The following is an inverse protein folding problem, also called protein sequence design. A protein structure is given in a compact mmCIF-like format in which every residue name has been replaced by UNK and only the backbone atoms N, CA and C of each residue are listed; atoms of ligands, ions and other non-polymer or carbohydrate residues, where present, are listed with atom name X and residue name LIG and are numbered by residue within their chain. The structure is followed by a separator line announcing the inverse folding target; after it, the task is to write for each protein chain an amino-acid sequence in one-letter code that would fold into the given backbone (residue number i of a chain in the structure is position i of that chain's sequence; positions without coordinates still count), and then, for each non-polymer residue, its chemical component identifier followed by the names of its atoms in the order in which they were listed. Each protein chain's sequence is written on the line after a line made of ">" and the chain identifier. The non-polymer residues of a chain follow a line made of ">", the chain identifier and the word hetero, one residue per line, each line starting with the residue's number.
data_IF_341566482705
#
_entry.id   IF_341566482705
#
_cell.length_a   1.000
_cell.length_b   1.000
_cell.length_c   1.000
_cell.angle_alpha   90.00
_cell.angle_beta   90.00
_cell.angle_gamma   90.00
#
_symmetry.space_group_name_H-M   'P 1'
#
loop_
_entity.id
_entity.type
_entity.pdbx_description
1 polymer ?
#
# COMPACT_ATOMS: atom_id res chain seq x y z
N UNK A 1 76.44 -22.46 35.23
CA UNK A 1 75.19 -23.02 34.35
C UNK A 1 73.96 -23.63 35.38
N UNK A 2 72.83 -23.51 34.86
CA UNK A 2 71.43 -22.77 35.41
C UNK A 2 70.64 -21.79 35.25
N UNK A 3 70.16 -21.85 34.34
CA UNK A 3 68.61 -20.77 33.94
C UNK A 3 67.51 -21.45 34.75
N UNK A 4 67.17 -20.35 35.70
CA UNK A 4 65.77 -20.12 35.94
C UNK A 4 64.76 -19.92 35.19
N UNK A 5 63.46 -20.83 35.17
CA UNK A 5 61.99 -21.06 34.62
C UNK A 5 61.66 -19.84 34.93
N UNK A 6 61.07 -19.15 33.49
CA UNK A 6 60.02 -17.79 33.35
C UNK A 6 59.29 -18.52 32.97
N UNK A 7 57.85 -17.68 34.05
CA UNK A 7 56.11 -18.53 34.08
C UNK A 7 55.63 -18.00 32.31
N UNK A 8 54.52 -19.29 32.31
CA UNK A 8 54.00 -19.05 30.87
C UNK A 8 52.19 -18.75 30.95
N UNK A 9 52.26 -17.44 31.96
CA UNK A 9 50.78 -16.68 32.62
C UNK A 9 51.01 -15.36 31.87
N UNK A 10 51.36 -15.29 30.67
CA UNK A 10 51.35 -13.82 30.16
C UNK A 10 51.04 -13.65 28.93
N UNK A 11 50.63 -14.79 28.05
CA UNK A 11 50.25 -15.24 26.71
C UNK A 11 48.70 -15.00 26.40
N UNK A 12 47.91 -15.49 27.59
CA UNK A 12 46.70 -15.94 27.02
C UNK A 12 45.84 -14.49 27.23
N UNK A 13 46.33 -13.51 27.69
CA UNK A 13 45.17 -12.59 28.04
C UNK A 13 45.08 -10.99 26.99
N UNK A 14 45.70 -11.75 26.02
CA UNK A 14 45.57 -11.10 24.14
C UNK A 14 45.14 -11.96 23.11
N UNK A 15 44.53 -12.68 23.03
CA UNK A 15 43.27 -13.75 21.92
C UNK A 15 41.99 -13.21 21.42
N UNK A 16 41.41 -12.57 22.92
CA UNK A 16 40.34 -13.04 23.11
C UNK A 16 39.35 -11.47 22.95
N UNK A 17 40.33 -10.53 22.75
CA UNK A 17 39.49 -9.07 21.96
C UNK A 17 39.25 -8.75 20.89
N UNK A 18 40.00 -9.64 19.60
CA UNK A 18 39.86 -9.67 17.83
C UNK A 18 38.83 -10.26 17.76
N UNK A 19 37.42 -11.09 18.12
CA UNK A 19 36.94 -11.54 16.99
C UNK A 19 35.44 -11.20 17.77
N UNK A 20 35.32 -9.91 18.04
CA UNK A 20 33.94 -9.58 17.89
C UNK A 20 33.78 -8.34 17.20
N UNK A 21 34.35 -8.20 15.88
CA UNK A 21 34.06 -7.00 15.19
C UNK A 21 33.57 -6.98 13.86
N UNK A 22 33.34 -7.96 13.51
CA UNK A 22 32.84 -9.18 11.95
C UNK A 22 31.77 -9.68 11.68
N UNK A 23 30.49 -8.89 12.34
CA UNK A 23 29.21 -9.65 12.70
C UNK A 23 28.09 -8.64 11.57
N UNK A 24 28.25 -7.17 11.24
CA UNK A 24 27.43 -6.58 10.91
C UNK A 24 26.87 -6.98 8.67
N UNK A 25 27.93 -7.45 8.00
CA UNK A 25 27.65 -7.43 6.94
C UNK A 25 26.38 -8.43 6.52
N UNK A 26 26.38 -9.71 6.93
CA UNK A 26 25.34 -10.36 6.36
C UNK A 26 23.62 -10.34 6.15
N UNK A 27 23.45 -9.03 7.11
CA UNK A 27 21.92 -8.93 6.80
C UNK A 27 21.22 -8.02 5.43
N UNK A 28 22.37 -7.28 5.26
CA UNK A 28 22.42 -6.86 3.86
C UNK A 28 22.26 -7.90 2.58
N UNK A 29 23.16 -8.45 3.11
CA UNK A 29 23.25 -10.16 1.54
C UNK A 29 22.09 -11.03 1.56
N UNK A 30 21.45 -11.19 2.89
CA UNK A 30 20.45 -11.78 3.31
C UNK A 30 19.12 -11.37 2.52
N UNK A 31 18.85 -10.21 3.01
CA UNK A 31 17.45 -9.57 2.43
C UNK A 31 17.28 -9.47 0.76
N UNK A 32 18.90 -9.44 0.04
CA UNK A 32 19.18 -9.48 -1.47
C UNK A 32 18.74 -11.05 -1.88
N UNK A 33 19.20 -12.15 -1.23
CA UNK A 33 18.69 -13.23 -1.77
C UNK A 33 17.32 -13.30 -1.39
N UNK A 34 16.73 -13.18 -0.43
CA UNK A 34 15.43 -12.93 0.30
C UNK A 34 14.25 -12.55 -1.24
N UNK A 35 14.74 -11.69 -1.33
CA UNK A 35 14.67 -10.44 -2.00
C UNK A 35 14.45 -11.52 -3.99
N UNK A 36 15.41 -12.12 -4.25
CA UNK A 36 15.59 -12.87 -5.41
C UNK A 36 14.85 -14.11 -5.53
N UNK A 37 14.26 -14.45 -4.44
CA UNK A 37 13.22 -15.85 -4.01
C UNK A 37 12.03 -15.30 -4.29
N UNK A 38 11.78 -14.52 -3.84
CA UNK A 38 10.58 -13.74 -4.01
C UNK A 38 10.13 -13.01 -5.41
N UNK A 39 11.09 -12.47 -6.17
CA UNK A 39 10.85 -12.49 -7.29
C UNK A 39 10.54 -13.29 -8.54
N UNK A 40 11.44 -14.71 -8.12
CA UNK A 40 11.35 -15.86 -8.75
C UNK A 40 9.98 -16.10 -8.50
N UNK A 41 9.49 -16.67 -7.49
CA UNK A 41 8.50 -17.24 -7.04
C UNK A 41 7.18 -16.28 -7.42
N UNK A 42 6.83 -14.68 -7.33
CA UNK A 42 6.00 -14.07 -8.48
C UNK A 42 6.00 -13.91 -9.99
N UNK A 43 7.65 -14.33 -10.55
CA UNK A 43 7.35 -14.72 -11.87
C UNK A 43 6.93 -16.35 -11.97
N UNK A 44 7.28 -17.50 -11.04
CA UNK A 44 6.46 -18.51 -11.25
C UNK A 44 4.85 -18.41 -11.09
N UNK A 45 4.33 -17.47 -10.30
CA UNK A 45 3.07 -17.43 -10.42
C UNK A 45 2.03 -16.85 -11.76
N UNK A 46 3.30 -15.99 -12.14
CA UNK A 46 2.95 -15.24 -13.14
C UNK A 46 2.90 -16.18 -14.65
N UNK A 47 3.38 -17.10 -14.56
CA UNK A 47 3.74 -17.98 -15.28
C UNK A 47 2.88 -19.00 -15.51
N UNK A 48 1.99 -19.34 -14.60
CA UNK A 48 0.91 -20.37 -14.08
C UNK A 48 1.41 -21.35 -13.49
N UNK A 49 2.95 -21.36 -12.86
CA UNK A 49 3.18 -22.60 -12.13
C UNK A 49 2.88 -22.52 -10.97
N UNK A 50 1.68 -22.69 -10.19
CA UNK A 50 1.38 -22.25 -8.55
C UNK A 50 2.32 -23.00 -7.81
N UNK A 51 2.47 -24.39 -8.26
CA UNK A 51 3.09 -25.01 -6.82
C UNK A 51 4.50 -24.80 -6.80
N UNK A 52 5.23 -24.73 -8.15
CA UNK A 52 6.61 -23.50 -7.65
C UNK A 52 6.69 -22.64 -7.44
N UNK A 53 5.80 -21.50 -7.45
CA UNK A 53 5.21 -20.18 -6.63
C UNK A 53 5.70 -20.52 -5.03
N UNK A 54 4.70 -21.42 -4.96
CA UNK A 54 3.72 -21.51 -3.45
C UNK A 54 5.22 -22.16 -2.68
N UNK A 55 6.25 -22.94 -3.34
CA UNK A 55 7.29 -23.29 -2.54
C UNK A 55 8.01 -22.08 -2.49
N UNK A 56 8.71 -21.75 -3.59
CA UNK A 56 10.04 -20.17 -3.52
C UNK A 56 9.41 -19.36 -2.43
N UNK A 57 7.67 -19.11 -2.45
CA UNK A 57 7.31 -18.00 -1.10
C UNK A 57 7.54 -18.14 0.01
N UNK A 58 6.93 -19.78 -0.23
CA UNK A 58 7.09 -20.43 1.41
C UNK A 58 8.47 -20.42 1.84
N UNK A 59 9.30 -20.48 0.91
CA UNK A 59 10.90 -20.50 1.48
C UNK A 59 11.18 -19.46 1.74
N UNK A 60 10.76 -18.17 1.03
CA UNK A 60 11.32 -16.35 1.41
C UNK A 60 10.74 -16.53 2.76
N UNK A 61 9.40 -16.92 3.26
CA UNK A 61 8.88 -16.79 4.34
C UNK A 61 8.91 -17.55 5.73
N UNK A 62 9.42 -18.95 4.89
CA UNK A 62 10.46 -19.39 6.32
C UNK A 62 11.84 -19.15 6.52
N UNK A 63 12.10 -17.97 5.58
CA UNK A 63 13.78 -17.85 6.34
C UNK A 63 13.41 -16.11 6.57
N UNK A 64 12.29 -15.54 7.07
CA UNK A 64 11.65 -14.62 8.10
C UNK A 64 11.92 -12.93 6.65
N UNK A 65 11.57 -13.30 5.30
CA UNK A 65 11.25 -12.13 4.53
C UNK A 65 10.05 -11.27 5.21
N UNK A 66 10.27 -9.88 5.81
CA UNK A 66 9.11 -9.07 6.11
C UNK A 66 7.99 -8.57 5.16
N UNK A 67 8.30 -9.02 3.84
CA UNK A 67 7.57 -8.21 2.75
C UNK A 67 6.41 -8.96 2.81
N UNK A 68 5.40 -8.29 3.11
CA UNK A 68 3.52 -8.22 2.61
C UNK A 68 3.39 -8.90 1.01
N UNK A 69 3.86 -8.75 0.35
CA UNK A 69 3.83 -9.36 -0.98
C UNK A 69 3.81 -10.47 -1.50
N UNK A 70 5.26 -11.19 -0.37
CA UNK A 70 5.26 -12.69 -0.47
C UNK A 70 3.75 -13.58 -0.14
N UNK A 71 3.74 -13.00 0.88
CA UNK A 71 2.25 -13.58 1.46
C UNK A 71 1.22 -13.69 0.72
N UNK A 72 1.30 -12.37 0.16
CA UNK A 72 -0.25 -12.56 -0.68
C UNK A 72 0.22 -13.14 -1.94
N UNK A 73 1.15 -13.36 -2.70
CA UNK A 73 1.24 -14.33 -3.55
C UNK A 73 1.41 -15.37 -3.64
N UNK A 74 2.05 -15.95 -2.09
CA UNK A 74 1.76 -17.53 -1.38
C UNK A 74 0.13 -18.06 -1.44
N UNK A 75 -0.39 -17.18 -0.66
CA UNK A 75 -2.08 -17.10 -0.86
C UNK A 75 -2.72 -17.56 -1.80
N UNK A 76 -2.59 -16.10 -3.13
CA UNK A 76 -2.77 -16.33 -4.27
C UNK A 76 -2.43 -17.71 -4.62
N UNK A 77 -1.47 -18.26 -5.26
CA UNK A 77 -1.09 -19.54 -5.46
C UNK A 77 -1.14 -20.65 -4.95
N UNK A 78 -1.73 -20.41 -3.50
CA UNK A 78 -2.28 -21.49 -3.06
C UNK A 78 -4.00 -21.33 -3.36
N UNK A 79 -4.31 -20.29 -3.23
CA UNK A 79 -5.72 -20.44 -4.11
C UNK A 79 -5.97 -21.01 -5.16
N UNK A 80 -5.80 -20.47 -6.26
CA UNK A 80 -5.06 -21.09 -7.44
C UNK A 80 -4.64 -22.74 -7.74
N UNK A 81 -4.51 -23.20 -6.88
CA UNK A 81 -4.02 -24.38 -6.66
C UNK A 81 -5.16 -25.55 -5.92
N UNK A 82 -5.92 -24.87 -5.45
CA UNK A 82 -7.39 -25.10 -4.87
C UNK A 82 -7.29 -25.30 -3.33
N UNK A 83 -5.79 -24.92 -2.95
CA UNK A 83 -5.67 -25.12 -1.11
C UNK A 83 -6.41 -24.25 -0.76
N UNK A 84 -7.00 -24.69 0.75
CA UNK A 84 -8.10 -23.44 1.37
C UNK A 84 -7.50 -22.72 2.70
N UNK A 85 -5.88 -22.64 2.73
CA UNK A 85 -5.05 -21.83 3.36
C UNK A 85 -4.99 -20.23 3.04
N UNK A 86 -5.51 -19.85 1.65
CA UNK A 86 -5.19 -18.39 1.11
C UNK A 86 -5.34 -17.50 1.69
N UNK A 87 -6.55 -18.07 2.48
CA UNK A 87 -6.71 -16.81 3.57
C UNK A 87 -5.81 -16.39 4.77
N UNK A 88 -5.67 -17.05 5.01
CA UNK A 88 -4.11 -17.00 6.21
C UNK A 88 -3.24 -16.29 5.98
N UNK A 89 -2.85 -16.97 4.36
CA UNK A 89 -2.15 -16.01 4.15
C UNK A 89 -2.07 -14.23 3.49
N UNK A 90 -3.55 -14.33 2.77
CA UNK A 90 -3.74 -12.94 3.02
C UNK A 90 -4.06 -11.93 4.23
N UNK A 91 -4.16 -12.96 4.93
CA UNK A 91 -4.45 -11.65 6.84
C UNK A 91 -3.20 -11.56 7.12
N UNK A 92 -1.71 -12.68 7.39
CA UNK A 92 -0.77 -12.04 7.56
C UNK A 92 0.23 -10.89 6.84
N UNK A 93 -0.54 -11.49 5.27
CA UNK A 93 0.26 -9.96 4.37
C UNK A 93 -0.12 -8.30 4.88
N UNK A 94 -1.30 -8.86 5.43
CA UNK A 94 -2.53 -7.48 5.44
C UNK A 94 -1.99 -6.59 6.63
N UNK A 95 -1.59 -7.70 7.99
CA UNK A 95 -1.21 -7.27 9.48
C UNK A 95 0.13 -6.68 8.77
N UNK A 96 1.32 -7.39 8.06
CA UNK A 96 2.10 -6.92 7.21
C UNK A 96 2.08 -5.57 7.26
N UNK A 97 1.30 -5.46 6.03
CA UNK A 97 1.21 -3.83 5.19
C UNK A 97 0.52 -3.31 6.47
N UNK A 98 0.09 -3.21 7.01
CA UNK A 98 -0.44 -2.52 8.60
C UNK A 98 0.31 -1.58 8.87
N UNK A 99 1.25 -2.49 9.52
CA UNK A 99 2.49 -2.23 10.18
C UNK A 99 3.50 -1.24 9.99
N UNK A 100 3.63 -1.30 8.54
CA UNK A 100 4.45 0.07 7.54
C UNK A 100 4.80 -0.52 6.44
N UNK A 101 3.96 -1.60 5.82
CA UNK A 101 4.24 -1.63 4.41
C UNK A 101 4.53 -0.41 3.41
N UNK A 102 4.75 -0.17 2.08
CA UNK A 102 4.61 0.37 1.35
C UNK A 102 3.43 -0.42 0.04
N UNK A 103 2.48 0.71 0.60
CA UNK A 103 0.90 -0.23 -0.42
C UNK A 103 1.18 0.62 -1.34
N UNK A 104 1.81 1.33 -1.89
CA UNK A 104 1.95 2.13 -3.41
C UNK A 104 3.25 0.53 -4.23
N UNK A 105 3.92 0.28 -3.90
CA UNK A 105 4.56 -0.76 -4.15
C UNK A 105 3.98 -1.92 -3.82
N UNK A 106 3.13 -2.69 -3.04
CA UNK A 106 1.96 -3.52 -2.95
C UNK A 106 0.77 -3.50 -3.99
N UNK A 107 0.20 -2.50 -4.29
CA UNK A 107 -0.66 -2.32 -5.27
C UNK A 107 0.11 -2.28 -6.53
N UNK A 108 1.16 -1.89 -7.26
CA UNK A 108 1.76 -2.32 -8.55
C UNK A 108 1.55 -3.39 -8.41
N UNK A 109 2.34 -4.05 -7.49
CA UNK A 109 2.64 -5.86 -7.02
C UNK A 109 1.19 -6.25 -7.81
N UNK A 110 0.85 -5.82 -7.31
CA UNK A 110 -1.12 -6.47 -7.33
C UNK A 110 -1.79 -6.10 -8.67
N UNK A 111 -0.76 -5.49 -9.36
CA UNK A 111 -1.42 -4.77 -10.66
C UNK A 111 -2.78 -5.97 -11.91
N UNK A 112 -1.95 -7.18 -11.75
CA UNK A 112 -2.35 -8.25 -12.75
C UNK A 112 -3.63 -9.26 -11.75
N UNK A 113 -3.51 -9.00 -10.74
CA UNK A 113 -4.84 -9.53 -10.04
C UNK A 113 -6.17 -9.01 -9.99
N UNK A 114 -7.46 -9.43 -10.86
CA UNK A 114 -8.35 -8.77 -10.96
C UNK A 114 -9.98 -10.09 -10.53
N UNK A 115 -11.02 -9.47 -10.57
CA UNK A 115 -11.70 -9.79 -9.90
C UNK A 115 -12.15 -10.37 -9.02
N UNK A 116 -12.72 -11.63 -8.54
CA UNK A 116 -13.20 -11.83 -7.17
C UNK A 116 -12.00 -12.14 -6.32
N UNK A 117 -11.14 -12.66 -6.74
CA UNK A 117 -9.78 -13.16 -5.71
C UNK A 117 -9.15 -11.50 -5.48
N UNK A 118 -9.76 -10.36 -6.24
CA UNK A 118 -8.84 -9.40 -6.38
C UNK A 118 -9.64 -8.17 -4.88
N UNK A 119 -11.15 -8.89 -5.06
CA UNK A 119 -12.08 -7.71 -4.23
C UNK A 119 -11.98 -8.84 -2.66
N UNK A 120 -12.22 -10.10 -2.77
CA UNK A 120 -11.75 -10.61 -1.29
C UNK A 120 -10.32 -10.25 -0.84
N UNK A 121 -8.91 -10.34 -1.30
CA UNK A 121 -7.38 -9.69 -0.93
C UNK A 121 -7.81 -8.65 -0.51
N UNK A 122 -8.43 -7.23 -1.35
CA UNK A 122 -8.88 -5.97 -0.62
C UNK A 122 -10.01 -5.93 0.33
N UNK A 123 -10.41 -6.56 0.81
CA UNK A 123 -11.70 -6.81 1.64
C UNK A 123 -10.46 -7.14 2.95
N UNK A 124 -9.63 -8.01 2.90
CA UNK A 124 -8.94 -8.67 3.98
C UNK A 124 -7.58 -7.60 4.15
N UNK A 125 -7.49 -6.43 3.33
CA UNK A 125 -6.58 -5.55 3.52
C UNK A 125 -7.16 -4.26 3.93
N UNK A 126 -8.36 -3.99 3.86
CA UNK A 126 -9.43 -3.06 4.43
C UNK A 126 -9.20 -3.38 5.94
N UNK A 127 -9.66 -4.64 6.11
CA UNK A 127 -9.86 -4.91 7.52
C UNK A 127 -8.54 -5.19 8.38
N UNK A 128 -7.55 -5.40 8.10
CA UNK A 128 -6.67 -5.14 9.08
C UNK A 128 -6.11 -3.68 8.87
N UNK A 129 -6.01 -3.02 7.99
CA UNK A 129 -5.88 -1.32 7.96
C UNK A 129 -6.75 -1.00 9.12
N UNK A 130 -8.04 -1.01 8.93
CA UNK A 130 -9.04 -0.67 10.13
C UNK A 130 -8.76 -1.17 12.07
N UNK A 131 -8.24 -2.38 11.53
CA UNK A 131 -7.90 -2.62 13.02
C UNK A 131 -6.52 -2.36 13.32
N UNK A 132 -5.71 -2.35 12.27
CA UNK A 132 -4.41 -1.17 12.92
C UNK A 132 -4.69 0.01 13.49
N UNK A 133 -5.56 0.95 12.65
CA UNK A 133 -6.08 2.51 13.08
C UNK A 133 -6.77 1.99 14.59
N UNK A 134 -7.79 1.04 15.01
CA UNK A 134 -8.76 0.95 16.52
C UNK A 134 -7.42 0.32 17.38
N UNK A 135 -6.04 -0.28 16.59
CA UNK A 135 -5.21 -0.26 18.16
C UNK A 135 -4.24 0.77 18.23
N UNK A 136 -4.27 1.48 17.13
CA UNK A 136 -2.99 2.51 17.20
C UNK A 136 -4.10 3.62 17.77
N UNK A 137 -5.22 3.63 17.98
CA UNK A 137 -6.41 4.55 18.90
C UNK A 137 -6.53 4.53 20.21
N UNK A 138 -6.11 3.27 20.51
CA UNK A 138 -5.82 2.41 21.65
C UNK A 138 -5.25 2.28 22.56
N UNK A 139 -3.81 2.59 21.80
CA UNK A 139 -2.59 2.55 22.66
C UNK A 139 -2.12 4.21 22.61
N UNK A 140 -2.87 5.27 21.75
CA UNK A 140 -2.77 6.51 21.95
C UNK A 140 -3.53 7.13 23.11
N UNK A 141 -4.40 6.56 23.25
CA UNK A 141 -5.62 6.88 24.91
C UNK A 141 -5.00 6.05 26.18
N UNK A 142 -4.50 4.93 25.87
CA UNK A 142 -3.41 4.48 27.38
C UNK A 142 -2.50 4.95 27.79
N UNK A 143 -1.58 5.74 26.49
CA UNK A 143 -0.75 6.63 26.85
C UNK A 143 -1.36 8.14 27.40
N UNK A 144 -2.26 9.09 26.52
CA UNK A 144 -2.42 10.02 27.06
C UNK A 144 -3.27 9.51 28.94
N UNK A 145 -4.15 8.58 29.32
CA UNK A 145 -4.15 8.50 30.42
C UNK A 145 -3.14 8.54 31.38
N UNK A 146 -1.71 7.94 31.65
CA UNK A 146 -0.94 7.54 31.59
C UNK A 146 -0.55 8.96 31.98
N UNK A 147 -0.52 9.90 30.89
CA UNK A 147 0.34 11.01 31.57
C UNK A 147 -0.51 11.95 31.82
N UNK A 148 -1.47 11.90 32.13
CA UNK A 148 -2.92 12.44 32.35
C UNK A 148 -2.86 12.09 33.98
N UNK A 149 -2.17 10.92 34.36
CA UNK A 149 -2.63 10.22 35.95
C UNK A 149 -1.41 10.14 36.76
N UNK A 150 -0.36 10.54 35.91
CA UNK A 150 1.33 10.72 37.00
C UNK A 150 1.50 12.50 36.91
N UNK A 151 0.19 13.17 37.06
CA UNK A 151 0.23 14.53 37.12
C UNK A 151 0.90 15.04 36.41
N UNK A 152 -0.07 15.69 35.14
CA UNK A 152 0.03 16.67 34.44
C UNK A 152 0.97 18.00 35.20
N UNK A 153 2.38 18.25 34.66
CA UNK A 153 2.85 19.65 35.11
C UNK A 153 1.92 20.18 33.95
N UNK A 154 1.53 21.41 34.86
CA UNK A 154 0.30 22.24 34.48
C UNK A 154 0.71 22.92 33.27
N UNK A 155 -0.10 22.73 32.16
CA UNK A 155 0.06 23.71 31.19
C UNK A 155 1.14 24.45 31.25
N UNK A 156 2.07 24.62 30.11
CA UNK A 156 3.61 25.24 30.57
C UNK A 156 3.35 26.57 30.74
N UNK A 157 3.33 26.74 32.13
CA UNK A 157 3.27 27.97 32.74
C UNK A 157 3.87 28.57 32.62
N UNK A 158 3.91 29.61 31.06
CA UNK A 158 5.07 30.62 30.39
C UNK A 158 5.97 29.71 29.85
N UNK A 159 5.82 28.85 28.71
CA UNK A 159 7.03 28.83 28.11
C UNK A 159 8.34 29.50 28.88
N UNK A 160 10.03 29.03 29.73
CA UNK A 160 10.43 30.03 29.90
C UNK A 160 10.97 30.63 28.36
N UNK A 161 10.91 32.04 28.40
CA UNK A 161 11.57 32.77 27.06
C UNK A 161 12.40 32.30 27.33
N UNK A 162 13.29 31.02 26.00
CA UNK A 162 14.42 31.17 25.78
C UNK A 162 15.19 32.21 24.99
N UNK A 163 15.96 32.54 26.34
CA UNK A 163 17.08 33.66 25.60
C UNK A 163 18.08 33.10 24.40
N UNK A 164 16.65 33.24 23.67
CA UNK A 164 17.50 33.04 22.06
C UNK A 164 18.36 34.30 22.31
N UNK A 165 19.96 34.06 22.68
CA UNK A 165 20.92 34.82 22.72
C UNK A 165 21.74 35.02 21.19
N UNK A 166 20.74 34.76 20.44
CA UNK A 166 21.09 34.83 18.67
C UNK A 166 19.81 35.60 18.53
N UNK A 167 19.71 37.02 18.79
CA UNK A 167 19.13 38.04 17.49
C UNK A 167 19.05 37.52 16.70
N UNK A 168 17.94 37.29 16.05
CA UNK A 168 17.52 36.69 14.58
C UNK A 168 18.79 37.61 13.64
N UNK A 169 19.36 37.27 12.57
CA UNK A 169 20.15 38.18 11.43
C UNK A 169 18.65 39.07 10.95
N UNK A 170 19.06 40.52 11.09
CA UNK A 170 18.31 41.49 10.43
C UNK A 170 17.46 41.04 9.23
N UNK A 171 16.48 41.21 9.18
CA UNK A 171 15.66 40.60 8.24
C UNK A 171 15.87 41.20 6.50
N UNK A 172 16.65 40.89 5.60
CA UNK A 172 16.85 41.51 4.42
C UNK A 172 15.54 42.63 4.15
N UNK A 173 16.09 44.18 3.52
CA UNK A 173 15.35 44.99 3.46
C UNK A 173 14.08 44.63 2.93
N UNK A 174 13.12 45.46 2.81
CA UNK A 174 11.82 44.99 2.19
C UNK A 174 12.19 45.15 0.27
N UNK A 175 12.81 45.73 0.25
CA UNK A 175 13.14 46.17 -1.38
C UNK A 175 13.36 44.94 -2.43
N UNK A 176 13.83 43.80 -1.73
CA UNK A 176 14.32 42.60 -2.60
C UNK A 176 12.99 41.68 -2.19
N UNK A 177 12.00 41.67 -1.96
CA UNK A 177 11.23 40.85 -1.54
C UNK A 177 9.98 40.83 -2.46
N UNK A 178 10.23 39.72 -3.43
CA UNK A 178 9.05 39.97 -4.83
C UNK A 178 7.77 39.58 -4.04
N UNK A 179 7.40 39.20 -3.16
CA UNK A 179 5.88 38.87 -2.73
C UNK A 179 5.29 40.45 -1.59
N UNK A 180 6.61 41.21 -1.47
CA UNK A 180 6.12 42.60 -0.63
C UNK A 180 4.89 43.30 -0.88
N UNK A 181 4.80 43.12 -1.72
CA UNK A 181 3.55 44.21 -2.98
C UNK A 181 2.10 43.34 -1.84
N UNK A 182 2.13 42.33 -2.03
CA UNK A 182 0.35 41.74 -1.58
C UNK A 182 0.56 41.19 0.00
N UNK A 183 1.46 41.41 0.89
CA UNK A 183 1.46 41.50 1.74
C UNK A 183 1.65 43.09 2.95
N UNK A 184 1.92 43.93 1.63
CA UNK A 184 2.02 45.23 2.95
C UNK A 184 0.40 46.21 2.80
N UNK A 185 0.09 45.25 4.23
CA UNK A 185 -1.43 45.93 4.69
C UNK A 185 -2.41 45.26 4.86
N UNK A 186 -2.23 44.52 5.23
CA UNK A 186 -2.93 43.23 5.54
C UNK A 186 -2.52 42.74 6.49
N UNK A 187 -2.95 43.14 7.73
CA UNK A 187 -3.08 42.32 9.01
C UNK A 187 -3.33 40.82 9.14
N UNK A 188 -2.85 39.86 9.41
CA UNK A 188 -3.51 38.01 8.97
C UNK A 188 -4.64 38.17 10.07
N UNK A 189 -6.08 38.29 9.35
CA UNK A 189 -7.30 38.09 10.22
C UNK A 189 -7.45 36.52 9.92
N UNK A 190 -7.70 35.84 11.56
CA UNK A 190 -8.48 34.80 10.94
C UNK A 190 -9.82 35.31 10.52
N UNK A 191 -10.08 34.26 9.30
CA UNK A 191 -11.46 34.59 9.43
C UNK A 191 -12.44 33.88 9.94
N UNK A 192 -12.24 32.92 10.18
CA UNK A 192 -13.08 32.02 11.31
C UNK A 192 -12.38 30.90 12.33
N UNK A 193 -13.04 31.10 13.64
CA UNK A 193 -11.86 29.98 14.50
C UNK A 193 -12.44 28.35 13.79
N UNK A 194 -13.37 28.34 12.82
CA UNK A 194 -13.44 26.73 12.69
C UNK A 194 -13.46 27.02 10.85
N UNK A 195 -12.79 25.80 10.32
CA UNK A 195 -12.68 26.00 9.17
C UNK A 195 -13.53 24.93 8.51
N UNK A 196 -14.48 24.58 9.18
CA UNK A 196 -15.77 23.71 8.97
C UNK A 196 -17.25 23.90 9.02
N UNK A 197 -17.56 25.18 9.37
CA UNK A 197 -18.37 25.63 9.24
C UNK A 197 -19.04 25.82 8.13
N UNK A 198 -20.25 25.47 7.96
CA UNK A 198 -20.64 24.92 6.41
C UNK A 198 -20.59 23.87 5.72
N UNK A 199 -19.42 23.33 5.95
CA UNK A 199 -19.53 22.08 5.19
C UNK A 199 -20.30 21.24 5.53
N UNK A 200 -20.83 20.43 6.43
CA UNK A 200 -22.32 19.82 6.68
C UNK A 200 -23.21 20.48 5.65
N UNK A 201 -23.63 21.61 5.49
CA UNK A 201 -24.94 21.67 5.02
C UNK A 201 -25.36 21.21 3.72
N UNK A 202 -26.42 20.40 3.10
CA UNK A 202 -26.27 19.86 2.05
C UNK A 202 -27.07 20.83 1.14
N UNK A 203 -26.44 21.38 0.30
CA UNK A 203 -27.09 22.11 -0.86
C UNK A 203 -28.01 21.70 -2.13
N UNK A 204 -28.23 20.73 -1.57
CA UNK A 204 -29.65 19.98 -2.67
C UNK A 204 -30.84 19.58 -1.48
N UNK A 205 -31.02 20.17 -0.23
CA UNK A 205 -32.23 20.00 0.30
C UNK A 205 -33.09 21.00 -0.08
N UNK A 206 -33.04 22.09 -0.33
CA UNK A 206 -33.96 22.88 -1.11
C UNK A 206 -35.06 21.87 -2.27
N UNK A 207 -34.75 21.30 -2.84
CA UNK A 207 -35.36 20.71 -3.92
C UNK A 207 -36.14 19.00 -4.17
N UNK A 208 -36.70 18.89 -2.74
CA UNK A 208 -37.43 17.83 -2.88
C UNK A 208 -38.45 18.34 -1.65
N UNK A 209 -39.68 18.55 -2.66
CA UNK A 209 -40.99 18.56 -2.35
C UNK A 209 -41.29 17.04 -2.18
N UNK A 210 -41.75 16.58 -1.39
CA UNK A 210 -42.20 14.68 -1.37
C UNK A 210 -43.04 14.67 -2.56
N UNK A 211 -42.90 13.30 -3.67
CA UNK A 211 -43.99 12.88 -4.26
C UNK A 211 -44.44 11.89 -3.84
N UNK A 212 -46.11 12.33 -3.22
CA UNK A 212 -46.52 11.28 -2.47
C UNK A 212 -46.21 9.38 -3.10
N UNK A 213 -46.29 8.57 -2.29
CA UNK A 213 -45.92 7.15 -2.21
C UNK A 213 -47.50 6.18 -2.52
N UNK A 214 -48.36 6.59 -3.47
CA UNK A 214 -49.58 5.96 -3.39
C UNK A 214 -49.84 5.87 -5.06
N UNK A 215 -49.07 5.21 -5.86
CA UNK A 215 -50.16 4.55 -7.22
C UNK A 215 -49.25 3.21 -7.28
N UNK A 216 -49.50 2.18 -7.23
CA UNK A 216 -49.32 1.13 -8.40
C UNK A 216 -50.45 0.42 -9.01
N UNK A 217 -50.14 -0.20 -10.04
CA UNK A 217 -49.31 0.08 -11.66
C UNK A 217 -50.13 0.04 -12.52
N UNK A 218 -49.97 1.32 -13.58
CA UNK A 218 -50.75 0.69 -14.83
C UNK A 218 -50.04 -0.05 -15.51
N UNK A 219 -50.42 -0.95 -16.08
CA UNK A 219 -49.05 -2.32 -16.97
C UNK A 219 -48.84 -1.69 -18.51
N UNK A 220 -47.81 -2.08 -18.97
CA UNK A 220 -48.22 -2.19 -20.80
C UNK A 220 -47.39 -1.04 -21.32
N UNK A 221 -45.98 -1.21 -21.13
CA UNK A 221 -45.53 -0.69 -23.12
C UNK A 221 -45.11 -0.04 -23.27
N UNK A 222 -44.03 0.38 -23.28
CA UNK A 222 -42.60 0.78 -24.24
C UNK A 222 -41.41 1.15 -23.49
N UNK A 223 -40.60 -0.42 -23.50
CA UNK A 223 -39.18 0.12 -23.18
C UNK A 223 -38.95 0.77 -24.20
N UNK A 224 -37.32 2.40 -24.02
CA UNK A 224 -37.28 2.65 -24.88
C UNK A 224 -36.16 2.27 -26.10
N UNK A 225 -36.34 0.57 -25.80
CA UNK A 225 -34.95 -0.83 -26.47
C UNK A 225 -36.37 -1.17 -27.79
N UNK A 226 -37.94 -1.09 -27.42
CA UNK A 226 -38.80 -2.17 -27.56
C UNK A 226 -39.28 -1.02 -29.21
N UNK A 227 -38.00 -0.69 -29.96
CA UNK A 227 -38.21 0.27 -31.51
C UNK A 227 -38.03 -0.83 -32.62
N UNK A 228 -39.06 -1.22 -33.10
CA UNK A 228 -38.74 -2.07 -34.35
C UNK A 228 -37.71 -1.79 -35.17
N UNK A 229 -36.51 -2.16 -35.65
CA UNK A 229 -35.99 -2.60 -36.67
C UNK A 229 -34.90 -3.33 -35.75
N UNK A 230 -34.96 -4.75 -36.96
CA UNK A 230 -33.44 -6.12 -35.94
C UNK A 230 -32.37 -5.34 -36.57
N UNK A 231 -31.44 -4.81 -35.57
CA UNK A 231 -29.64 -4.15 -36.05
C UNK A 231 -29.72 -5.40 -37.42
N UNK A 232 -29.29 -5.26 -38.43
CA UNK A 232 -28.86 -5.47 -39.52
C UNK A 232 -27.50 -6.02 -38.94
N UNK A 233 -27.71 -7.48 -38.54
CA UNK A 233 -26.26 -8.35 -38.08
C UNK A 233 -25.10 -7.82 -38.78
N UNK A 234 -23.78 -6.90 -38.54
CA UNK A 234 -23.12 -6.58 -38.93
C UNK A 234 -21.74 -7.94 -39.59
N UNK A 235 -22.07 -9.47 -39.14
CA UNK A 235 -21.82 -10.24 -39.47
C UNK A 235 -22.49 -11.48 -39.90
N UNK A 236 -23.58 -10.92 -40.51
CA UNK A 236 -24.41 -11.66 -41.31
C UNK A 236 -23.86 -11.90 -42.70
N UNK A 237 -23.87 -13.18 -43.21
CA UNK A 237 -22.95 -13.27 -44.74
C UNK A 237 -23.94 -12.54 -46.01
N UNK A 238 -23.18 -11.59 -46.07
CA UNK A 238 -24.07 -10.90 -47.22
C UNK A 238 -23.40 -11.62 -48.43
N UNK A 239 -24.54 -11.67 -49.55
CA UNK A 239 -23.56 -12.81 -51.34
C UNK A 239 -22.94 -12.29 -51.74
N UNK A 240 -22.29 -13.10 -52.26
CA UNK A 240 -20.89 -13.22 -53.32
C UNK A 240 -20.28 -11.66 -53.39
N UNK A 241 -19.36 -11.90 -52.15
CA UNK A 241 -18.32 -10.77 -52.53
C UNK A 241 -17.51 -10.60 -50.73
N UNK A 242 -17.22 -11.65 -50.51
CA UNK A 242 -16.13 -11.73 -49.36
C UNK A 242 -14.71 -11.50 -49.47
N UNK A 243 -14.13 -10.19 -49.12
CA UNK A 243 -12.82 -9.61 -49.55
C UNK A 243 -12.18 -10.35 -48.69
N UNK A 244 -12.19 -11.39 -48.19
CA UNK A 244 -11.70 -11.97 -47.35
C UNK A 244 -11.72 -14.19 -47.83
N UNK A 245 -12.45 -14.01 -48.59
CA UNK A 245 -12.83 -15.40 -49.05
C UNK A 245 -11.25 -15.89 -49.60
N UNK A 246 -10.95 -17.02 -49.39
CA UNK A 246 -9.33 -17.39 -50.27
C UNK A 246 -9.71 -17.58 -51.77
N UNK A 247 -9.67 -16.53 -52.26
CA UNK A 247 -9.26 -16.49 -54.15
C UNK A 247 -8.55 -17.65 -54.02
N UNK A 248 -8.73 -18.49 -55.14
CA UNK A 248 -7.86 -19.53 -55.47
C UNK A 248 -6.34 -19.83 -55.41
N UNK A 249 -5.77 -20.88 -54.70
CA UNK A 249 -4.63 -21.36 -55.91
C UNK A 249 -3.58 -20.51 -56.03
N UNK A 250 -2.77 -19.73 -54.98
CA UNK A 250 -1.43 -18.93 -55.33
C UNK A 250 -1.29 -18.47 -54.01
N UNK A 251 -0.73 -19.56 -53.18
CA UNK A 251 -0.05 -19.30 -52.39
C UNK A 251 1.54 -19.17 -52.34
N UNK A 252 2.10 -18.19 -52.57
CA UNK A 252 3.25 -17.68 -52.90
C UNK A 252 4.37 -17.93 -51.79
N UNK A 253 4.03 -18.82 -50.67
CA UNK A 253 5.11 -18.77 -49.54
C UNK A 253 5.05 -20.22 -49.64
N UNK A 254 4.71 -21.02 -50.21
CA UNK A 254 5.23 -22.87 -50.59
C UNK A 254 6.56 -23.01 -50.91
N UNK A 255 7.52 -21.93 -50.81
CA UNK A 255 8.85 -22.06 -51.82
C UNK A 255 10.18 -21.56 -50.75
N UNK A 256 10.45 -22.59 -49.68
CA UNK A 256 11.61 -22.24 -48.89
C UNK A 256 11.13 -23.83 -47.74
#
# INVERSE_FOLDING_TARGET
>A
MKIRFASPLLLIAMAIGFLTTAQTNTASAQSAVLAEIYGRGVHAYNAGNYSKAYELLSMAIDNNIRDPRAYYFRGLAASASGMGYAEGDWQMGAELEARGGDARSIGRSLSRIQGSQRLKLELVREKARLQALATGAARSQIRSNELSSQGQPAAPSQAPKMQRGATPPPAPASDDNPFADDLAGEDAVVESNDALEGAMDNPLATEAAPADASAAPADAGTSPFDGGAAPTDPFAPAGDGDPFAPAGDDDPFSGF
#
